data_IF_257666503711
#
_entry.id   IF_257666503711
#
_cell.length_a   1.000
_cell.length_b   1.000
_cell.length_c   1.000
_cell.angle_alpha   90.00
_cell.angle_beta   90.00
_cell.angle_gamma   90.00
#
_symmetry.space_group_name_H-M   'P 1'
#
loop_
_entity.id
_entity.type
_entity.pdbx_description
1 polymer ?
#
# COMPACT_ATOMS: atom_id res chain seq x y z
N UNK A 1 1.67 -8.14 8.37
CA UNK A 1 1.58 -6.62 8.01
C UNK A 1 0.43 -6.50 6.68
N UNK A 2 -0.10 -5.86 6.66
CA UNK A 2 -0.88 -5.53 5.15
C UNK A 2 -0.69 -6.21 4.05
N UNK A 3 0.76 -6.33 3.64
CA UNK A 3 1.15 -7.43 2.50
C UNK A 3 0.85 -8.93 2.88
N UNK A 4 0.55 -9.43 4.24
CA UNK A 4 -0.15 -10.74 4.41
C UNK A 4 -1.84 -10.59 4.88
N UNK A 5 -2.24 -10.22 5.53
CA UNK A 5 -3.49 -9.82 5.66
C UNK A 5 -4.98 -9.54 4.36
N UNK A 6 -4.25 -8.14 3.97
CA UNK A 6 -5.13 -7.48 3.12
C UNK A 6 -4.50 -7.43 1.55
N UNK A 7 -3.27 -6.76 0.89
CA UNK A 7 -2.83 -6.91 -0.28
C UNK A 7 -3.08 -8.14 -1.42
N UNK A 8 -2.62 -9.36 -0.21
CA UNK A 8 -2.43 -10.36 -1.73
C UNK A 8 -3.69 -11.16 -1.42
N UNK A 9 -4.92 -10.89 -0.53
CA UNK A 9 -5.89 -11.81 -0.82
C UNK A 9 -6.78 -10.52 -1.63
N UNK A 10 -6.95 -9.23 -1.63
CA UNK A 10 -7.82 -8.11 -2.17
C UNK A 10 -7.26 -8.68 -3.56
N UNK A 11 -5.88 -8.71 -3.98
CA UNK A 11 -5.52 -9.19 -5.69
C UNK A 11 -6.04 -10.22 -5.86
N UNK A 12 -5.63 -11.29 -5.24
CA UNK A 12 -6.45 -12.50 -5.60
C UNK A 12 -7.85 -12.81 -5.74
N UNK A 13 -8.76 -11.26 -5.71
CA UNK A 13 -10.16 -11.00 -5.81
C UNK A 13 -10.60 -10.27 -6.37
N UNK A 14 -8.96 -9.90 -7.69
CA UNK A 14 -9.65 -8.99 -8.58
C UNK A 14 -9.48 -7.73 -7.73
N UNK A 15 -9.64 -6.89 -6.86
CA UNK A 15 -9.55 -5.62 -6.58
C UNK A 15 -8.13 -4.79 -6.85
N UNK A 16 -8.82 -3.66 -7.17
CA UNK A 16 -7.18 -2.84 -6.95
C UNK A 16 -6.99 -2.12 -5.80
N UNK A 17 -5.05 -2.20 -5.36
CA UNK A 17 -4.68 -2.59 -4.52
C UNK A 17 -3.46 -1.14 -3.92
N UNK A 18 -4.29 -0.17 -2.87
CA UNK A 18 -2.98 1.12 -2.04
C UNK A 18 -2.77 0.56 -1.23
N UNK A 19 -1.26 0.67 -1.18
CA UNK A 19 -0.37 0.21 0.11
C UNK A 19 -0.04 1.52 1.12
N UNK A 20 -0.50 1.47 1.78
CA UNK A 20 0.18 2.40 3.09
C UNK A 20 1.37 1.68 3.74
N UNK A 21 2.42 1.98 3.27
CA UNK A 21 3.40 1.27 4.43
C UNK A 21 3.99 2.14 5.32
N UNK A 22 3.30 2.03 6.11
CA UNK A 22 3.81 3.28 7.64
C UNK A 22 4.94 3.19 7.68
N UNK A 23 5.89 1.68 8.24
CA UNK A 23 6.80 1.14 8.31
C UNK A 23 8.09 1.31 7.42
N UNK A 24 8.04 1.64 6.30
CA UNK A 24 8.87 1.47 5.19
C UNK A 24 10.10 1.54 5.57
N UNK A 25 10.38 2.41 6.51
CA UNK A 25 11.77 2.79 7.10
C UNK A 25 12.70 1.99 8.31
N UNK A 26 11.51 1.06 8.73
CA UNK A 26 12.11 0.05 9.61
C UNK A 26 11.86 -1.47 9.00
N UNK A 27 13.27 -2.05 9.68
CA UNK A 27 13.02 -3.48 9.50
C UNK A 27 12.27 -4.42 10.05
N UNK A 28 12.03 -5.61 9.49
CA UNK A 28 11.00 -6.99 9.76
C UNK A 28 9.25 -5.95 10.25
N UNK A 29 8.38 -7.64 10.27
CA UNK A 29 7.27 -6.75 10.38
C UNK A 29 6.67 -6.49 11.84
N UNK A 30 7.27 -5.89 12.50
CA UNK A 30 6.86 -6.01 13.67
C UNK A 30 6.27 -7.25 14.23
N UNK A 31 4.86 -7.17 14.91
CA UNK A 31 4.67 -8.31 15.87
C UNK A 31 3.93 -9.03 14.72
N UNK A 32 4.16 -9.31 13.54
CA UNK A 32 3.33 -9.49 12.08
C UNK A 32 4.07 -10.89 11.94
N UNK A 33 3.49 -11.48 10.69
CA UNK A 33 3.87 -12.54 9.76
C UNK A 33 4.52 -12.39 9.21
N UNK A 34 6.04 -12.78 8.53
CA UNK A 34 6.68 -12.33 7.28
C UNK A 34 5.23 -12.85 6.18
N UNK A 35 5.28 -12.20 5.16
CA UNK A 35 4.70 -12.64 3.84
C UNK A 35 5.41 -13.55 3.52
N UNK A 36 4.67 -14.87 3.19
CA UNK A 36 5.22 -15.68 1.93
C UNK A 36 5.86 -15.42 0.76
N UNK A 37 4.90 -14.11 0.15
CA UNK A 37 5.20 -13.30 -1.34
C UNK A 37 4.77 -12.16 -1.00
N UNK A 38 5.83 -11.17 -1.38
CA UNK A 38 5.40 -10.14 -1.53
C UNK A 38 4.77 -9.60 -3.03
N UNK A 39 3.66 -9.06 -2.41
CA UNK A 39 2.61 -8.32 -3.47
C UNK A 39 3.06 -7.05 -4.18
N UNK A 40 3.27 -6.61 -5.59
CA UNK A 40 3.18 -5.66 -5.77
C UNK A 40 2.00 -4.65 -5.99
N UNK A 41 1.92 -4.15 -5.05
CA UNK A 41 0.17 -2.96 -5.40
C UNK A 41 0.11 -2.11 -6.53
N UNK A 42 -0.90 -1.73 -6.62
CA UNK A 42 -0.96 -1.16 -7.47
C UNK A 42 -0.66 0.67 -7.63
N UNK A 43 -0.81 0.95 -6.10
CA UNK A 43 -0.39 2.27 -5.84
C UNK A 43 0.47 1.86 -4.24
N UNK A 44 1.44 2.63 -4.12
CA UNK A 44 2.19 2.50 -2.55
C UNK A 44 2.62 4.05 -2.45
N UNK A 45 2.17 4.18 -1.38
CA UNK A 45 2.82 5.48 -0.59
C UNK A 45 2.94 4.97 1.19
N UNK A 46 4.00 5.97 1.49
CA UNK A 46 4.43 5.62 2.77
C UNK A 46 3.09 6.45 4.10
N UNK A 47 2.73 7.09 3.79
CA UNK A 47 1.42 7.47 4.76
C UNK A 47 0.37 7.74 3.90
N UNK A 48 -1.15 8.43 4.94
CA UNK A 48 -2.46 8.76 3.95
C UNK A 48 -2.00 10.32 3.50
N UNK A 49 -1.64 10.92 4.17
CA UNK A 49 -0.62 12.12 3.77
C UNK A 49 -0.84 12.40 2.19
N UNK A 50 0.26 11.19 2.49
CA UNK A 50 0.90 11.20 1.03
C UNK A 50 0.19 10.68 0.08
N UNK A 51 -0.73 10.19 -0.01
CA UNK A 51 -1.97 9.47 -1.03
C UNK A 51 -2.39 10.59 -1.10
N UNK A 52 -3.07 11.59 -0.17
CA UNK A 52 -4.25 12.65 -0.17
C UNK A 52 -3.73 13.83 -1.25
N UNK A 53 -2.29 13.73 -0.93
CA UNK A 53 -1.33 14.82 -1.80
C UNK A 53 -1.36 14.58 -3.08
N UNK A 54 -1.23 13.33 -3.71
CA UNK A 54 -0.76 12.88 -4.63
C UNK A 54 -2.38 12.85 -5.53
N UNK A 55 -3.58 12.77 -5.31
CA UNK A 55 -4.71 12.82 -5.55
C UNK A 55 -5.00 14.60 -5.53
N UNK A 56 -4.85 15.15 -4.37
CA UNK A 56 -4.73 16.82 -4.73
C UNK A 56 -3.87 17.16 -6.40
N UNK A 57 -2.80 16.37 -6.32
CA UNK A 57 -2.11 17.04 -7.66
C UNK A 57 -2.80 16.20 -8.78
N UNK A 58 -3.01 15.41 -8.97
CA UNK A 58 -3.90 14.79 -10.07
C UNK A 58 -4.71 15.05 -10.64
N UNK A 59 -5.91 15.72 -9.76
CA UNK A 59 -7.02 16.74 -10.15
C UNK A 59 -6.53 17.60 -10.81
N UNK A 60 -5.31 18.84 -10.52
CA UNK A 60 -5.26 19.59 -11.38
C UNK A 60 -4.33 19.30 -12.37
N UNK A 61 -4.22 18.82 -12.64
CA UNK A 61 -3.43 18.06 -14.23
C UNK A 61 -4.87 17.71 -14.92
N UNK A 62 -5.55 17.19 -14.83
CA UNK A 62 -6.92 17.22 -15.10
C UNK A 62 -7.88 18.18 -15.80
N UNK A 63 -7.22 19.49 -15.43
CA UNK A 63 -8.26 20.57 -15.44
C UNK A 63 -7.30 21.56 -16.23
#
# INVERSE_FOLDING_TARGET
QSQYHDIGISRALGMTNCWIERRHAQKGYGGTIEPERFTVPDYHFTSMAALAAAVRESLKERT
#
